data_IF_096706991867
#
_entry.id   IF_096706991867
#
_cell.length_a   1.000
_cell.length_b   1.000
_cell.length_c   1.000
_cell.angle_alpha   90.00
_cell.angle_beta   90.00
_cell.angle_gamma   90.00
#
_symmetry.space_group_name_H-M   'P 1'
#
loop_
_entity.id
_entity.type
_entity.pdbx_description
1 polymer ?
#
# COMPACT_ATOMS: atom_id res chain seq x y z
N UNK A 1 12.45 7.87 -14.85
CA UNK A 1 11.90 8.77 -15.14
C UNK A 1 10.53 8.27 -15.93
N UNK A 2 11.05 6.53 -15.98
CA UNK A 2 9.75 6.17 -16.75
C UNK A 2 9.11 5.56 -15.58
N UNK A 3 7.62 4.80 -15.61
CA UNK A 3 6.92 4.16 -15.10
C UNK A 3 7.02 2.28 -14.98
N UNK A 4 7.36 1.30 -14.17
CA UNK A 4 6.89 0.16 -14.17
C UNK A 4 5.44 0.22 -14.09
N UNK A 5 4.98 -0.11 -14.95
CA UNK A 5 2.72 -0.16 -15.09
C UNK A 5 2.61 -1.94 -15.18
N UNK A 6 3.39 -2.78 -15.31
CA UNK A 6 3.46 -4.06 -15.42
C UNK A 6 4.73 -5.02 -14.88
N UNK A 7 4.41 -5.81 -13.93
CA UNK A 7 5.21 -6.68 -13.13
C UNK A 7 4.98 -8.06 -13.96
N UNK A 8 5.84 -9.11 -14.65
CA UNK A 8 5.59 -10.17 -14.31
C UNK A 8 6.40 -11.19 -13.51
N UNK A 9 6.24 -12.30 -13.11
CA UNK A 9 6.88 -13.09 -11.71
C UNK A 9 6.01 -14.58 -12.29
N UNK A 10 7.24 -15.33 -12.23
CA UNK A 10 7.40 -16.71 -12.91
C UNK A 10 8.08 -17.90 -11.93
N UNK A 11 7.33 -18.18 -10.78
CA UNK A 11 8.30 -19.40 -10.16
C UNK A 11 8.35 -20.23 -10.96
N UNK A 12 9.50 -21.01 -10.57
CA UNK A 12 9.31 -22.29 -11.30
C UNK A 12 9.76 -23.35 -9.66
N UNK A 13 9.07 -24.73 -10.07
CA UNK A 13 9.50 -25.49 -9.22
C UNK A 13 9.77 -26.92 -9.87
N UNK A 14 10.86 -27.61 -9.71
CA UNK A 14 11.15 -28.94 -10.09
C UNK A 14 10.35 -30.08 -9.19
N UNK A 15 9.42 -31.12 -10.43
CA UNK A 15 8.92 -32.18 -10.29
C UNK A 15 9.70 -33.62 -9.88
N UNK A 16 10.11 -33.48 -9.31
CA UNK A 16 11.01 -35.08 -9.26
C UNK A 16 9.84 -36.38 -9.93
N UNK A 17 8.66 -36.26 -9.59
CA UNK A 17 7.87 -37.04 -10.09
C UNK A 17 7.83 -37.41 -11.66
N UNK A 18 7.68 -35.93 -12.00
CA UNK A 18 7.35 -36.02 -13.64
C UNK A 18 8.49 -35.91 -13.99
N UNK A 19 9.72 -35.18 -13.93
CA UNK A 19 10.99 -34.68 -13.80
C UNK A 19 10.81 -33.71 -15.21
N UNK A 20 10.16 -32.29 -14.48
CA UNK A 20 9.43 -31.32 -15.57
C UNK A 20 9.57 -30.33 -14.42
N UNK A 21 9.55 -29.11 -14.53
CA UNK A 21 9.33 -27.99 -13.96
C UNK A 21 7.83 -27.47 -14.48
N UNK A 22 7.75 -26.98 -13.05
CA UNK A 22 5.97 -26.73 -12.86
C UNK A 22 6.11 -24.95 -12.61
N UNK A 23 6.00 -23.90 -13.68
CA UNK A 23 6.19 -22.93 -13.57
C UNK A 23 4.00 -22.36 -13.10
N UNK A 24 4.25 -21.26 -12.61
CA UNK A 24 3.20 -20.32 -12.35
C UNK A 24 3.30 -18.81 -12.70
N UNK A 25 2.85 -18.33 -13.38
CA UNK A 25 2.84 -17.13 -14.21
C UNK A 25 1.95 -15.95 -13.26
N UNK A 26 2.67 -15.22 -12.57
CA UNK A 26 1.59 -13.82 -11.86
C UNK A 26 1.84 -12.71 -13.18
N UNK A 27 1.11 -11.89 -13.23
CA UNK A 27 0.77 -10.13 -13.84
C UNK A 27 0.19 -9.76 -13.28
N UNK A 28 1.15 -8.86 -12.55
CA UNK A 28 1.10 -7.41 -11.74
C UNK A 28 0.55 -6.28 -12.17
N UNK A 29 -0.49 -5.81 -12.63
CA UNK A 29 -0.42 -4.16 -13.02
C UNK A 29 -0.36 -3.46 -11.81
N UNK A 30 0.45 -2.73 -11.56
CA UNK A 30 1.63 -1.78 -10.74
C UNK A 30 0.70 -0.39 -11.55
N UNK A 31 0.48 0.86 -10.48
CA UNK A 31 0.04 1.87 -10.92
C UNK A 31 0.88 3.06 -9.43
N UNK A 32 1.43 4.16 -10.05
CA UNK A 32 1.79 4.84 -8.33
C UNK A 32 0.51 5.67 -8.02
N UNK A 33 -0.06 5.09 -7.30
CA UNK A 33 -1.57 6.01 -6.53
C UNK A 33 -0.63 6.33 -5.31
N UNK A 34 -1.42 7.90 -5.10
CA UNK A 34 -0.97 8.66 -4.06
C UNK A 34 -2.01 8.39 -2.77
N UNK A 35 -1.58 7.45 -2.18
CA UNK A 35 -2.10 6.81 -0.88
C UNK A 35 -1.97 7.57 -0.02
N UNK A 36 -0.93 8.37 0.62
CA UNK A 36 -0.87 9.34 1.89
C UNK A 36 -1.11 10.35 1.35
N UNK A 37 -1.99 10.93 2.26
CA UNK A 37 -2.88 12.60 2.21
C UNK A 37 -1.52 13.08 2.85
N UNK A 38 -0.73 14.42 2.28
CA UNK A 38 0.17 15.15 3.17
C UNK A 38 1.47 15.22 2.00
N UNK A 39 1.75 14.38 1.77
CA UNK A 39 3.24 13.53 0.85
C UNK A 39 3.93 14.85 -0.07
N UNK A 40 3.33 15.15 -0.47
CA UNK A 40 4.07 16.66 -1.32
C UNK A 40 4.60 16.58 -2.42
N UNK A 41 4.83 14.76 -2.63
CA UNK A 41 5.17 13.93 -3.36
C UNK A 41 4.10 13.89 -4.35
N UNK A 42 4.29 15.00 -5.35
CA UNK A 42 3.88 14.30 -7.05
C UNK A 42 4.30 13.36 -7.68
N UNK A 43 3.50 12.31 -7.85
CA UNK A 43 4.09 11.05 -8.18
C UNK A 43 3.82 12.01 -10.12
N UNK A 44 4.54 11.78 -10.68
CA UNK A 44 5.08 12.13 -12.13
C UNK A 44 5.84 11.14 -12.68
N UNK A 45 5.35 10.85 -13.83
CA UNK A 45 6.60 9.94 -14.47
C UNK A 45 6.33 10.14 -16.05
N UNK A 46 6.77 9.88 -17.07
CA UNK A 46 7.47 9.85 -18.41
C UNK A 46 6.59 8.92 -19.31
N UNK A 47 6.03 8.69 -20.22
CA UNK A 47 5.56 8.12 -21.27
C UNK A 47 6.23 8.15 -22.14
N UNK A 48 6.94 7.38 -23.17
CA UNK A 48 7.59 7.17 -24.56
C UNK A 48 6.30 6.71 -25.45
N UNK A 49 5.83 7.75 -26.45
CA UNK A 49 4.56 7.38 -27.06
C UNK A 49 5.12 6.11 -27.84
N UNK A 50 5.90 5.66 -28.30
CA UNK A 50 5.96 4.38 -28.85
C UNK A 50 5.89 3.48 -28.29
N UNK A 51 6.53 3.55 -26.65
CA UNK A 51 6.20 2.33 -26.01
C UNK A 51 4.77 2.12 -25.44
N UNK A 52 3.89 3.09 -25.66
CA UNK A 52 2.27 3.43 -25.55
C UNK A 52 1.89 2.44 -26.90
N UNK A 53 2.24 2.78 -27.78
CA UNK A 53 1.45 2.18 -29.17
C UNK A 53 2.19 0.73 -29.30
N UNK A 54 3.13 0.49 -28.93
CA UNK A 54 3.34 -0.78 -29.11
C UNK A 54 2.61 -1.33 -28.03
N UNK A 55 2.86 -1.34 -27.00
CA UNK A 55 1.26 -1.87 -25.60
C UNK A 55 0.50 -2.14 -25.88
N UNK A 56 -0.55 -1.32 -26.44
CA UNK A 56 -1.71 -1.18 -26.94
C UNK A 56 -1.41 -2.17 -28.51
N UNK A 57 -0.53 -2.19 -29.26
CA UNK A 57 -0.74 -3.64 -30.21
C UNK A 57 -1.03 -5.14 -29.75
N UNK A 58 0.09 -5.31 -28.49
CA UNK A 58 0.11 -6.34 -27.94
C UNK A 58 -1.23 -6.35 -26.60
N UNK A 59 -2.45 -5.37 -26.76
CA UNK A 59 -3.43 -5.30 -25.84
C UNK A 59 -3.39 -5.45 -24.19
N UNK A 60 -2.29 -4.21 -24.40
CA UNK A 60 -2.26 -3.84 -22.84
C UNK A 60 -3.08 -3.03 -22.27
N UNK A 61 -4.03 -3.41 -21.28
CA UNK A 61 -5.23 -2.86 -20.68
C UNK A 61 -4.63 -1.55 -19.77
N UNK A 62 -4.36 -0.51 -19.69
CA UNK A 62 -4.64 0.77 -19.45
C UNK A 62 -5.61 1.26 -18.80
N UNK A 63 -6.86 0.80 -18.33
CA UNK A 63 -7.79 1.09 -18.03
C UNK A 63 -7.87 0.29 -16.78
N UNK A 64 -7.61 -1.00 -17.02
CA UNK A 64 -7.47 -1.92 -15.70
C UNK A 64 -5.93 -1.59 -14.37
N UNK A 65 -5.06 -1.48 -15.44
CA UNK A 65 -3.84 -0.61 -15.15
C UNK A 65 -3.77 0.71 -14.22
N UNK A 66 -4.90 1.69 -14.78
CA UNK A 66 -4.75 2.82 -13.84
C UNK A 66 -5.83 2.53 -12.93
N UNK A 67 -6.54 1.96 -13.01
CA UNK A 67 -7.77 1.91 -12.22
C UNK A 67 -7.71 0.70 -11.33
N UNK A 68 -7.36 -0.11 -11.44
CA UNK A 68 -7.19 -1.07 -10.34
C UNK A 68 -5.43 -1.43 -10.47
N UNK A 69 -4.83 -0.96 -10.44
CA UNK A 69 -3.60 -1.12 -10.36
C UNK A 69 -2.72 -0.87 -8.93
N UNK A 70 -2.03 -1.82 -8.72
CA UNK A 70 -1.28 -1.88 -7.34
C UNK A 70 -0.69 -0.86 -7.00
N UNK A 71 -1.12 -0.14 -5.85
CA UNK A 71 0.31 1.23 -5.42
C UNK A 71 1.26 0.57 -4.66
N UNK A 72 2.43 1.38 -5.07
CA UNK A 72 3.51 0.83 -4.22
C UNK A 72 4.32 2.25 -3.56
N UNK A 73 4.75 2.13 -2.26
CA UNK A 73 5.57 2.68 -1.46
C UNK A 73 7.35 1.92 -1.63
N UNK A 74 7.74 3.11 -1.91
CA UNK A 74 9.64 2.57 -1.85
C UNK A 74 9.91 2.42 -0.22
N UNK A 75 10.83 1.86 0.17
CA UNK A 75 11.45 1.66 1.61
C UNK A 75 11.58 3.35 2.38
N UNK A 76 12.34 3.93 1.61
CA UNK A 76 12.95 5.64 1.88
C UNK A 76 11.21 5.95 2.05
N UNK A 77 10.37 5.76 1.34
CA UNK A 77 8.99 6.74 1.66
C UNK A 77 8.36 6.24 2.65
N UNK A 78 8.27 5.15 3.08
CA UNK A 78 7.75 4.40 4.18
C UNK A 78 8.82 4.89 5.25
N UNK A 79 9.90 4.74 5.36
CA UNK A 79 10.49 5.47 6.64
C UNK A 79 10.20 6.73 6.52
N UNK A 80 10.20 7.95 5.93
CA UNK A 80 10.30 9.28 5.51
C UNK A 80 8.74 9.00 6.34
N UNK A 81 7.46 8.17 5.64
CA UNK A 81 5.88 8.57 6.18
C UNK A 81 5.80 8.32 7.99
N UNK A 82 6.69 7.20 8.11
CA UNK A 82 6.87 7.01 9.60
C UNK A 82 7.34 7.83 10.68
N UNK A 83 8.89 8.20 10.01
CA UNK A 83 9.16 9.48 10.74
C UNK A 83 8.47 10.86 11.18
N UNK A 84 8.07 11.14 9.33
CA UNK A 84 6.51 12.38 9.71
C UNK A 84 5.36 11.98 11.04
N UNK A 85 5.27 10.68 11.18
CA UNK A 85 3.89 10.49 11.15
C UNK A 85 4.29 10.24 12.90
N UNK A 86 6.03 9.74 13.55
CA UNK A 86 6.34 9.95 14.71
C UNK A 86 6.82 11.49 15.13
N UNK A 87 7.22 12.58 14.34
CA UNK A 87 7.43 13.64 14.85
C UNK A 87 5.91 13.99 15.08
N UNK A 88 4.87 14.56 14.31
CA UNK A 88 3.59 14.84 14.72
C UNK A 88 2.87 14.19 15.51
N UNK A 89 3.35 13.28 16.51
CA UNK A 89 2.98 12.63 17.57
C UNK A 89 3.91 12.65 18.99
N UNK A 90 5.62 13.58 18.43
CA UNK A 90 6.51 13.50 19.56
C UNK A 90 6.33 14.77 20.26
N UNK A 91 6.13 16.10 18.98
CA UNK A 91 5.98 17.16 19.36
C UNK A 91 4.74 17.80 20.39
N UNK A 92 5.24 17.45 21.60
CA UNK A 92 4.60 18.01 22.46
C UNK A 92 4.64 19.72 23.10
N UNK A 93 3.27 20.21 22.68
CA UNK A 93 2.65 21.27 23.22
C UNK A 93 3.15 22.83 22.71
N UNK A 94 2.44 23.80 22.13
CA UNK A 94 1.26 23.89 22.77
C UNK A 94 0.41 23.83 21.32
N UNK A 95 -1.00 23.53 21.74
CA UNK A 95 -2.18 24.08 21.08
C UNK A 95 -2.31 24.49 19.44
N UNK A 96 -2.58 23.55 18.54
CA UNK A 96 -3.05 24.06 17.52
C UNK A 96 -4.84 24.47 17.83
N UNK A 97 -5.07 25.67 18.69
CA UNK A 97 -5.85 26.59 18.47
C UNK A 97 -5.62 27.82 17.69
N UNK A 98 -4.42 27.97 16.95
CA UNK A 98 -3.99 29.07 15.99
C UNK A 98 -4.57 28.81 14.83
N UNK A 99 -5.56 28.85 14.26
CA UNK A 99 -6.50 29.89 13.43
C UNK A 99 -7.83 29.84 13.30
N UNK A 100 -8.54 29.84 14.94
CA UNK A 100 -9.81 30.80 14.71
C UNK A 100 -9.83 32.27 15.63
N UNK A 101 -8.86 32.79 14.87
CA UNK A 101 -9.11 34.06 14.70
C UNK A 101 -9.45 34.28 13.47
N UNK A 102 -10.79 34.87 13.36
CA UNK A 102 -11.82 35.88 13.89
C UNK A 102 -13.59 35.45 14.16
N UNK A 103 -14.11 36.12 14.80
CA UNK A 103 -14.82 36.38 15.21
C UNK A 103 -15.91 36.79 14.72
N UNK A 104 -16.14 36.45 13.31
CA UNK A 104 -16.77 37.13 11.96
C UNK A 104 -17.57 35.71 11.53
N UNK A 105 -17.46 34.45 11.63
CA UNK A 105 -18.24 33.64 10.82
C UNK A 105 -19.57 33.01 11.42
N UNK A 106 -20.22 33.30 11.91
CA UNK A 106 -21.82 33.53 12.31
C UNK A 106 -22.55 34.54 11.65
N UNK A 107 -21.79 35.24 10.46
CA UNK A 107 -22.60 36.33 9.42
C UNK A 107 -23.90 35.57 9.12
N UNK A 108 -24.68 34.67 9.18
CA UNK A 108 -25.88 33.52 8.95
C UNK A 108 -26.85 33.76 9.85
N UNK A 109 -27.87 34.12 9.94
CA UNK A 109 -29.11 33.57 11.06
C UNK A 109 -29.05 32.55 11.33
N UNK A 110 -28.89 31.48 10.32
CA UNK A 110 -29.14 30.30 10.31
C UNK A 110 -27.98 29.46 11.18
N UNK A 111 -26.95 29.88 11.23
CA UNK A 111 -25.82 29.21 11.84
C UNK A 111 -26.00 29.77 13.15
N UNK A 112 -26.25 31.37 13.61
CA UNK A 112 -26.81 31.17 15.38
C UNK A 112 -27.66 30.37 15.85
N UNK A 113 -28.63 30.23 15.02
CA UNK A 113 -29.82 29.62 15.39
C UNK A 113 -29.49 28.12 15.27
N UNK A 114 -28.95 28.01 14.82
CA UNK A 114 -28.75 26.48 14.72
C UNK A 114 -27.47 26.01 15.81
N UNK A 115 -26.63 26.51 15.91
CA UNK A 115 -25.39 26.73 17.05
C UNK A 115 -26.51 26.72 18.87
N UNK A 116 -27.37 27.58 18.61
CA UNK A 116 -27.66 27.98 19.62
C UNK A 116 -28.82 27.22 20.26
N UNK A 117 -29.23 25.95 19.04
CA UNK A 117 -30.02 24.99 19.23
C UNK A 117 -28.96 23.63 19.59
N UNK A 118 -28.17 23.42 19.10
CA UNK A 118 -27.20 22.29 19.95
C UNK A 118 -26.44 22.63 20.99
N UNK A 119 -26.49 24.28 21.70
CA UNK A 119 -26.23 24.74 22.80
C UNK A 119 -26.92 23.80 23.62
N UNK A 120 -28.19 23.97 23.24
CA UNK A 120 -29.36 23.72 24.11
C UNK A 120 -29.62 22.67 24.72
N UNK A 121 -29.63 21.56 23.57
CA UNK A 121 -29.51 19.86 23.24
C UNK A 121 -28.61 19.31 23.83
N UNK A 122 -27.13 20.05 24.21
CA UNK A 122 -25.67 19.45 24.63
C UNK A 122 -26.12 19.43 26.14
N UNK A 123 -26.86 20.76 26.70
CA UNK A 123 -27.03 21.13 27.73
C UNK A 123 -28.12 20.08 28.47
N UNK A 124 -28.88 20.23 27.44
CA UNK A 124 -30.06 18.98 28.11
C UNK A 124 -29.24 17.71 28.73
N UNK A 125 -28.70 16.65 27.28
CA UNK A 125 -27.86 15.72 27.31
C UNK A 125 -26.86 15.50 28.26
N UNK A 126 -26.23 16.90 28.79
CA UNK A 126 -25.23 16.78 30.12
C UNK A 126 -25.96 16.85 30.96
N UNK A 127 -27.10 17.62 31.24
CA UNK A 127 -27.85 17.51 32.42
C UNK A 127 -28.25 16.09 32.85
N UNK A 128 -29.02 15.09 31.59
CA UNK A 128 -29.13 13.94 32.03
C UNK A 128 -28.63 12.97 32.59
N UNK A 129 -27.43 13.43 32.10
CA UNK A 129 -26.29 12.52 32.65
C UNK A 129 -26.02 12.31 34.14
N UNK A 130 -26.40 13.67 34.89
CA UNK A 130 -25.64 13.89 35.76
C UNK A 130 -27.18 13.96 37.16
N UNK A 131 -28.29 13.96 36.24
CA UNK A 131 -29.54 14.07 37.34
C UNK A 131 -29.89 12.71 37.66
N UNK A 132 -29.64 11.85 37.24
CA UNK A 132 -29.80 10.06 37.55
C UNK A 132 -28.95 8.86 38.70
N UNK A 133 -29.05 9.20 39.45
CA UNK A 133 -28.27 8.77 40.41
C UNK A 133 -29.52 7.50 40.90
N UNK A 134 -30.73 7.06 40.55
CA UNK A 134 -31.83 6.39 40.84
C UNK A 134 -32.71 6.05 39.74
N UNK A 135 -32.52 5.26 38.56
CA UNK A 135 -32.88 4.19 38.10
C UNK A 135 -31.67 3.74 37.17
N UNK A 136 -32.16 2.50 36.81
CA UNK A 136 -31.24 1.64 36.32
C UNK A 136 -31.85 2.07 34.79
N UNK A 137 -30.84 1.89 33.82
CA UNK A 137 -30.99 2.34 32.61
C UNK A 137 -31.58 0.85 31.59
N UNK A 138 -33.10 1.01 31.85
CA UNK A 138 -34.00 0.61 30.36
C UNK A 138 -33.74 1.57 29.81
N UNK A 139 -33.30 1.08 28.55
CA UNK A 139 -33.34 1.70 27.24
C UNK A 139 -34.92 1.72 26.32
N UNK A 140 -35.55 2.65 27.04
CA UNK A 140 -36.87 2.89 26.48
C UNK A 140 -36.42 3.82 24.92
N UNK A 141 -36.51 2.73 24.09
CA UNK A 141 -37.22 3.27 22.65
C UNK A 141 -38.09 3.65 23.13
N UNK A 142 -38.49 5.47 23.13
CA UNK A 142 -40.09 6.03 22.28
C UNK A 142 -39.78 6.74 21.31
N UNK A 143 -40.97 6.68 20.57
CA UNK A 143 -41.45 6.98 19.59
C UNK A 143 -41.01 8.58 18.58
N UNK A 144 -41.00 8.72 17.74
CA UNK A 144 -41.40 9.22 16.55
C UNK A 144 -40.52 11.21 16.51
N UNK A 145 -40.38 11.28 15.57
CA UNK A 145 -40.14 12.86 14.90
C UNK A 145 -38.99 13.70 15.27
N UNK A 146 -37.25 13.40 14.95
CA UNK A 146 -36.65 14.32 14.70
C UNK A 146 -35.34 14.55 15.10
N UNK A 147 -35.19 13.20 16.21
CA UNK A 147 -33.88 12.66 17.09
C UNK A 147 -33.21 12.13 16.26
N UNK A 148 -33.37 12.17 15.04
CA UNK A 148 -32.03 10.48 14.26
C UNK A 148 -31.06 10.85 14.11
N UNK A 149 -30.79 12.45 14.19
CA UNK A 149 -29.44 12.81 14.05
C UNK A 149 -28.26 12.57 15.19
N UNK A 150 -29.12 12.55 16.14
CA UNK A 150 -28.34 12.52 17.68
C UNK A 150 -28.49 11.31 18.90
N UNK A 151 -27.31 10.42 18.64
CA UNK A 151 -27.49 9.03 19.47
C UNK A 151 -27.02 9.21 20.82
N UNK A 152 -27.41 8.72 22.10
CA UNK A 152 -26.50 8.28 22.70
C UNK A 152 -26.29 6.72 22.69
N UNK A 153 -24.64 7.16 23.34
CA UNK A 153 -23.54 5.96 22.91
C UNK A 153 -22.60 5.88 24.18
N UNK A 154 -21.53 4.94 23.94
CA UNK A 154 -20.46 4.94 24.61
C UNK A 154 -19.44 5.26 24.21
N UNK A 155 -18.11 5.60 24.58
CA UNK A 155 -16.89 6.04 24.22
C UNK A 155 -15.71 4.90 25.53
N UNK A 156 -15.73 3.43 24.99
CA UNK A 156 -15.16 2.98 25.96
C UNK A 156 -16.50 3.26 26.94
N UNK A 157 -16.13 4.07 28.17
CA UNK A 157 -16.59 3.84 29.20
C UNK A 157 -17.33 5.03 29.66
N UNK A 158 -16.81 6.18 28.73
CA UNK A 158 -17.57 6.92 28.59
C UNK A 158 -18.75 7.54 28.37
N UNK A 159 -19.86 8.47 28.52
CA UNK A 159 -20.76 8.59 27.24
C UNK A 159 -20.55 9.61 26.71
N UNK A 160 -21.13 8.91 25.08
CA UNK A 160 -20.77 9.85 24.09
C UNK A 160 -21.98 10.36 23.29
N UNK A 161 -21.84 10.88 22.51
CA UNK A 161 -22.96 11.71 21.86
C UNK A 161 -22.62 11.36 20.14
N UNK A 162 -23.28 10.37 19.40
CA UNK A 162 -22.70 10.41 18.01
C UNK A 162 -23.69 11.22 17.19
N UNK A 163 -23.03 12.39 16.16
CA UNK A 163 -23.82 13.07 14.99
C UNK A 163 -23.56 11.99 13.87
N UNK A 164 -24.80 12.34 13.13
CA UNK A 164 -25.48 11.63 11.99
C UNK A 164 -26.09 12.78 10.88
N UNK A 165 -25.47 12.85 9.62
CA UNK A 165 -26.52 12.88 8.71
C UNK A 165 -26.35 14.72 8.54
N UNK A 166 -24.97 15.34 9.11
CA UNK A 166 -24.47 16.77 9.41
C UNK A 166 -23.61 17.00 7.82
N UNK A 167 -23.68 18.20 7.81
CA UNK A 167 -23.14 18.77 6.93
C UNK A 167 -21.37 19.19 7.57
N UNK A 168 -20.44 19.37 6.58
CA UNK A 168 -19.05 19.66 7.12
C UNK A 168 -18.71 21.04 8.26
N UNK A 169 -20.01 22.01 7.45
CA UNK A 169 -20.29 23.58 7.56
C UNK A 169 -21.00 23.47 9.38
N UNK A 170 -21.49 22.18 9.42
CA UNK A 170 -22.34 22.02 11.13
C UNK A 170 -21.72 21.30 11.73
N UNK A 171 -20.77 20.36 11.14
CA UNK A 171 -19.68 19.59 12.35
C UNK A 171 -19.06 21.03 13.10
N UNK A 172 -18.39 21.78 12.08
CA UNK A 172 -17.23 22.66 12.25
C UNK A 172 -18.21 23.43 13.86
N UNK A 173 -19.34 24.04 13.27
CA UNK A 173 -20.17 24.43 14.35
C UNK A 173 -20.40 23.65 15.87
N UNK A 174 -20.72 22.84 15.34
CA UNK A 174 -20.67 22.15 16.35
C UNK A 174 -19.36 21.90 17.48
N UNK A 175 -18.40 21.63 17.19
CA UNK A 175 -17.11 21.61 17.77
C UNK A 175 -16.68 23.15 18.58
N UNK A 176 -17.19 24.09 17.58
CA UNK A 176 -16.73 25.72 18.11
C UNK A 176 -17.47 25.42 19.04
N UNK A 177 -19.40 25.27 19.37
CA UNK A 177 -20.12 25.40 20.60
C UNK A 177 -19.53 24.47 21.45
N UNK A 178 -18.93 23.33 21.66
CA UNK A 178 -18.55 22.35 22.20
C UNK A 178 -17.31 23.21 23.49
N UNK A 179 -16.23 23.21 22.43
CA UNK A 179 -15.33 23.86 23.06
C UNK A 179 -15.73 25.23 23.52
N UNK A 180 -16.49 25.94 23.03
CA UNK A 180 -16.46 27.71 23.96
C UNK A 180 -17.67 27.21 25.28
N UNK A 181 -18.57 26.46 25.20
CA UNK A 181 -19.46 26.70 26.43
C UNK A 181 -19.35 25.37 27.06
N UNK A 182 -18.88 24.25 26.92
CA UNK A 182 -18.33 23.34 28.13
C UNK A 182 -17.14 22.91 28.24
N UNK A 183 -16.71 22.94 29.07
CA UNK A 183 -15.28 22.64 30.13
C UNK A 183 -15.33 21.43 29.57
N UNK A 184 -16.16 20.12 30.20
CA UNK A 184 -16.08 18.58 30.37
C UNK A 184 -17.16 18.20 29.55
N UNK A 185 -16.87 18.14 28.35
CA UNK A 185 -17.11 17.79 27.00
C UNK A 185 -16.07 18.31 25.90
N UNK A 186 -15.65 16.96 25.36
CA UNK A 186 -14.53 16.89 24.02
C UNK A 186 -15.48 16.71 22.70
N UNK A 187 -14.84 17.28 21.65
CA UNK A 187 -15.09 16.82 20.29
C UNK A 187 -13.88 16.15 19.45
N UNK A 188 -14.40 14.38 19.18
CA UNK A 188 -13.28 13.99 18.90
C UNK A 188 -14.02 13.50 17.37
N UNK A 189 -12.99 12.95 16.81
CA UNK A 189 -13.66 12.16 15.86
C UNK A 189 -12.73 10.80 15.81
N UNK A 190 -13.52 9.85 16.07
CA UNK A 190 -13.33 8.40 15.67
C UNK A 190 -13.43 7.73 13.87
N UNK A 191 -12.71 6.94 13.47
CA UNK A 191 -13.17 5.78 12.61
C UNK A 191 -13.25 4.88 12.72
N UNK A 192 -14.82 5.07 12.09
CA UNK A 192 -15.50 3.48 12.21
C UNK A 192 -14.82 2.58 11.38
N UNK A 193 -14.81 1.71 11.35
CA UNK A 193 -14.58 0.29 10.64
C UNK A 193 -15.04 0.31 9.21
N UNK A 194 -16.22 0.60 8.83
CA UNK A 194 -17.33 0.50 8.01
C UNK A 194 -17.84 1.61 7.22
N UNK A 195 -17.60 2.92 8.16
CA UNK A 195 -18.77 4.08 7.60
C UNK A 195 -17.69 5.54 8.06
N UNK A 196 -16.43 5.31 7.43
CA UNK A 196 -15.80 6.67 8.06
C UNK A 196 -15.17 7.50 9.31
N UNK A 197 -15.25 8.79 9.05
CA UNK A 197 -14.69 9.82 10.50
C UNK A 197 -16.75 9.87 11.06
N UNK A 198 -16.85 8.87 12.53
CA UNK A 198 -18.21 9.99 13.02
C UNK A 198 -17.70 10.54 14.03
N UNK A 199 -18.43 11.72 14.28
CA UNK A 199 -17.92 12.78 15.31
C UNK A 199 -18.96 12.58 16.76
N UNK A 200 -17.99 12.72 17.85
CA UNK A 200 -18.64 12.45 18.48
C UNK A 200 -17.72 13.24 20.03
N UNK A 201 -19.01 13.51 20.92
CA UNK A 201 -19.27 14.35 21.72
C UNK A 201 -19.05 13.56 23.06
N UNK A 202 -17.82 14.24 23.71
CA UNK A 202 -17.63 12.44 24.90
C UNK A 202 -17.82 13.93 26.07
N UNK A 203 -18.45 13.29 27.22
CA UNK A 203 -18.31 13.94 28.33
C UNK A 203 -17.09 13.10 29.25
N UNK A 204 -16.27 13.73 30.06
CA UNK A 204 -15.23 13.85 30.46
C UNK A 204 -15.05 13.92 32.23
N UNK A 205 -14.88 13.21 33.30
CA UNK A 205 -15.28 13.70 34.50
C UNK A 205 -14.20 14.43 35.42
N UNK A 206 -13.45 14.65 34.46
CA UNK A 206 -12.48 15.69 35.54
C UNK A 206 -11.03 16.50 33.89
N UNK A 207 -10.42 16.98 34.76
CA UNK A 207 -9.39 17.76 33.36
C UNK A 207 -8.32 16.55 33.19
N UNK A 208 -8.14 15.72 34.36
CA UNK A 208 -7.46 14.41 34.17
C UNK A 208 -7.90 13.77 32.91
N UNK A 209 -9.31 13.24 33.09
CA UNK A 209 -9.85 12.28 32.25
C UNK A 209 -9.90 12.70 30.84
N UNK A 210 -10.04 13.79 30.80
CA UNK A 210 -9.46 14.56 29.43
C UNK A 210 -8.49 14.72 28.69
N UNK A 211 -7.73 14.54 29.46
CA UNK A 211 -5.83 14.55 28.85
C UNK A 211 -5.84 12.97 28.63
N UNK A 212 -6.10 11.95 30.00
CA UNK A 212 -6.57 10.79 29.35
C UNK A 212 -7.39 10.22 27.76
N UNK A 213 -8.04 10.54 27.63
CA UNK A 213 -9.03 11.10 26.50
C UNK A 213 -8.17 11.26 25.37
N UNK A 214 -7.70 12.15 25.23
CA UNK A 214 -7.05 12.84 24.06
C UNK A 214 -5.94 12.14 23.80
N UNK A 215 -5.39 11.90 24.78
CA UNK A 215 -4.45 10.23 24.76
C UNK A 215 -4.40 8.87 24.39
N UNK A 216 -5.81 8.60 24.08
CA UNK A 216 -6.47 7.31 23.75
C UNK A 216 -7.17 7.78 22.31
N UNK A 217 -7.44 8.78 22.08
CA UNK A 217 -7.84 9.18 20.67
C UNK A 217 -6.39 9.03 20.09
N UNK A 218 -5.37 10.17 19.77
CA UNK A 218 -4.50 10.28 19.56
C UNK A 218 -3.60 8.89 19.09
N UNK A 219 -3.61 8.09 20.51
CA UNK A 219 -2.91 6.46 20.62
C UNK A 219 -3.97 5.76 19.00
N UNK A 220 -5.21 6.02 19.22
CA UNK A 220 -6.20 4.97 18.13
C UNK A 220 -5.70 5.37 16.60
N UNK A 221 -5.37 7.02 16.16
CA UNK A 221 -5.11 7.81 15.43
C UNK A 221 -4.22 7.49 14.90
N UNK A 222 -2.84 6.97 15.81
CA UNK A 222 -1.59 7.02 15.16
C UNK A 222 -1.56 5.13 14.35
N UNK A 223 -2.14 4.67 15.04
CA UNK A 223 -2.11 3.05 14.68
C UNK A 223 -2.88 2.95 13.43
N UNK A 224 -4.05 4.18 13.29
CA UNK A 224 -4.67 3.97 12.01
C UNK A 224 -3.74 4.33 10.99
N UNK A 225 -3.48 5.06 10.80
CA UNK A 225 -2.33 6.46 10.43
C UNK A 225 -1.37 5.11 10.15
N UNK A 226 -0.65 4.59 10.88
CA UNK A 226 0.46 3.23 10.82
C UNK A 226 -0.53 2.54 9.92
N UNK A 227 -1.67 1.63 10.29
CA UNK A 227 -2.04 0.90 9.03
C UNK A 227 -2.53 1.40 7.84
N UNK A 228 -2.44 2.76 7.44
CA UNK A 228 -2.28 3.33 6.10
C UNK A 228 -1.53 3.35 5.68
N UNK A 229 -0.16 3.32 6.10
CA UNK A 229 0.64 3.31 5.53
C UNK A 229 1.44 2.16 5.08
N UNK A 230 0.83 0.85 6.12
CA UNK A 230 1.41 -0.60 6.03
C UNK A 230 0.03 -0.63 4.83
N UNK A 231 -0.97 -0.32 4.18
CA UNK A 231 -2.03 -0.12 3.28
C UNK A 231 -1.02 0.05 2.24
N UNK A 232 -0.85 1.27 2.18
CA UNK A 232 -0.11 1.83 0.78
C UNK A 232 1.52 1.20 0.37
N UNK A 233 1.66 0.41 1.00
CA UNK A 233 3.39 -0.41 0.68
C UNK A 233 3.24 -1.31 -0.86
N UNK A 234 1.66 -1.17 -1.05
CA UNK A 234 1.05 -2.52 -1.86
C UNK A 234 1.90 -3.59 -2.36
N UNK A 235 2.01 -3.32 -3.88
CA UNK A 235 3.52 -4.31 -4.58
C UNK A 235 4.58 -4.63 -3.67
N UNK A 236 5.06 -3.66 -3.44
CA UNK A 236 6.59 -3.60 -2.52
C UNK A 236 6.28 -4.99 -1.88
N UNK A 237 5.46 -5.32 -1.39
CA UNK A 237 5.28 -7.07 -0.50
C UNK A 237 6.19 -8.02 -1.35
N UNK A 238 5.55 -7.94 -2.67
CA UNK A 238 5.99 -9.22 -3.77
C UNK A 238 7.45 -8.68 -3.96
N UNK A 239 8.07 -7.37 -3.55
CA UNK A 239 9.95 -7.49 -4.07
C UNK A 239 10.38 -7.41 -2.60
N UNK A 240 9.29 -7.24 -1.66
CA UNK A 240 10.53 -7.65 -0.11
C UNK A 240 10.48 -9.52 0.39
N UNK A 241 9.52 -10.18 -0.46
CA UNK A 241 9.24 -11.49 -0.27
C UNK A 241 10.09 -12.10 -1.54
N UNK A 242 10.37 -11.97 -2.40
CA UNK A 242 11.79 -12.19 -3.52
C UNK A 242 12.83 -11.84 -2.70
N UNK A 243 13.38 -10.79 -1.86
CA UNK A 243 14.18 -10.37 -1.31
C UNK A 243 14.32 -11.60 -0.27
N UNK A 244 13.66 -11.79 0.34
CA UNK A 244 13.73 -12.47 1.60
C UNK A 244 14.01 -13.87 1.13
N UNK A 245 13.70 -14.34 0.41
CA UNK A 245 13.51 -15.88 -0.20
C UNK A 245 14.70 -16.28 -0.66
N UNK A 246 15.56 -14.67 -0.82
CA UNK A 246 17.47 -15.24 -1.76
C UNK A 246 17.08 -15.92 -2.75
N UNK A 247 16.22 -16.35 -3.32
CA UNK A 247 16.19 -16.73 -4.73
C UNK A 247 17.30 -16.70 -5.94
N UNK A 248 17.09 -17.80 -6.86
CA UNK A 248 18.18 -17.17 -8.21
C UNK A 248 16.96 -16.49 -9.44
N UNK A 249 17.05 -15.14 -9.32
CA UNK A 249 16.40 -14.44 -10.48
C UNK A 249 17.11 -14.47 -11.94
N UNK A 250 16.39 -14.69 -12.56
CA UNK A 250 16.38 -14.65 -14.05
C UNK A 250 15.94 -13.99 -15.17
N UNK A 251 16.99 -12.98 -15.68
CA UNK A 251 16.10 -12.35 -16.59
C UNK A 251 16.76 -12.43 -17.72
N UNK A 252 16.44 -11.16 -18.70
CA UNK A 252 17.12 -11.24 -20.20
C UNK A 252 17.27 -9.92 -20.50
N UNK A 253 18.40 -9.69 -20.47
CA UNK A 253 18.63 -7.69 -20.91
C UNK A 253 18.06 -7.34 -19.60
N UNK A 254 18.29 -8.22 -18.41
CA UNK A 254 17.35 -7.37 -17.12
C UNK A 254 18.01 -5.90 -16.41
N UNK A 255 19.12 -5.43 -17.29
CA UNK A 255 19.59 -4.09 -16.07
C UNK A 255 18.31 -3.15 -16.01
N UNK A 256 18.04 -2.40 -16.50
CA UNK A 256 17.15 -1.52 -16.36
C UNK A 256 15.77 -2.13 -16.02
N UNK A 257 15.71 -3.35 -15.82
CA UNK A 257 14.27 -3.82 -15.23
C UNK A 257 14.73 -3.99 -13.56
N UNK A 258 16.32 -4.34 -13.10
CA UNK A 258 16.90 -4.56 -11.84
C UNK A 258 17.05 -2.51 -10.97
N UNK A 259 17.55 -1.51 -12.11
CA UNK A 259 17.67 -0.23 -11.88
C UNK A 259 16.02 0.40 -11.45
N UNK A 260 14.87 0.08 -12.37
CA UNK A 260 13.58 0.52 -11.88
C UNK A 260 13.35 -0.27 -10.61
N UNK A 261 13.33 -1.46 -10.52
CA UNK A 261 13.09 -1.96 -9.01
C UNK A 261 13.20 -1.62 -8.12
N UNK A 262 14.82 -1.49 -8.10
CA UNK A 262 15.34 -0.68 -6.77
C UNK A 262 15.25 0.75 -6.92
N UNK A 263 14.85 1.66 -8.22
CA UNK A 263 14.36 3.19 -8.06
C UNK A 263 12.77 3.04 -7.51
N UNK A 264 11.86 2.13 -7.55
CA UNK A 264 10.80 2.29 -7.37
C UNK A 264 10.28 1.16 -6.01
N UNK A 265 11.20 0.74 -5.27
CA UNK A 265 10.85 -0.20 -4.28
C UNK A 265 11.52 -0.30 -2.99
N UNK A 266 12.98 0.30 -3.51
CA UNK A 266 13.87 0.23 -2.23
C UNK A 266 13.98 2.13 -2.64
N UNK A 267 14.68 2.47 -2.90
CA UNK A 267 14.96 4.45 -3.27
C UNK A 267 15.80 5.10 -4.67
N UNK A 268 15.85 6.05 -4.29
CA UNK A 268 17.02 6.70 -5.22
C UNK A 268 17.79 6.33 -5.64
N UNK A 269 18.37 6.18 -7.00
CA UNK A 269 19.56 5.10 -7.42
C UNK A 269 20.71 5.47 -7.40
N UNK A 270 21.59 5.08 -6.69
CA UNK A 270 23.14 5.82 -6.40
C UNK A 270 23.80 6.28 -7.91
N UNK A 271 24.75 6.99 -7.36
CA UNK A 271 25.73 8.15 -8.30
C UNK A 271 26.23 7.14 -9.14
N UNK A 272 26.74 5.73 -8.38
CA UNK A 272 27.57 5.10 -9.51
C UNK A 272 26.79 3.82 -10.01
N UNK A 273 27.50 2.99 -10.89
CA UNK A 273 26.82 1.54 -11.05
C UNK A 273 27.05 0.48 -9.64
N UNK A 274 28.49 0.51 -9.42
CA UNK A 274 29.16 -0.14 -8.59
C UNK A 274 28.49 -0.04 -7.20
N UNK A 275 27.90 1.60 -6.90
CA UNK A 275 27.00 1.26 -5.58
C UNK A 275 25.46 0.57 -5.49
N UNK A 276 25.41 0.85 -7.09
CA UNK A 276 23.95 0.09 -7.37
C UNK A 276 23.99 -1.99 -7.60
N UNK A 277 25.50 -2.20 -8.17
CA UNK A 277 25.53 -3.82 -7.64
C UNK A 277 25.41 -3.94 -6.72
N UNK A 278 26.10 -3.06 -5.53
CA UNK A 278 26.16 -3.57 -4.18
C UNK A 278 25.41 -3.59 -3.65
N UNK A 279 24.47 -2.53 -3.68
CA UNK A 279 23.38 -2.24 -2.95
C UNK A 279 21.78 -3.31 -3.63
N UNK A 280 21.85 -3.53 -4.94
CA UNK A 280 20.76 -4.76 -5.11
C UNK A 280 21.55 -6.48 -5.00
N UNK A 281 22.83 -6.40 -4.96
CA UNK A 281 23.39 -8.28 -4.17
C UNK A 281 23.05 -8.08 -3.00
N UNK A 282 22.43 -7.14 -2.29
CA UNK A 282 22.02 -7.25 -0.73
C UNK A 282 20.53 -7.82 -0.50
N UNK A 283 19.96 -7.55 -1.71
CA UNK A 283 18.33 -7.99 -1.98
C UNK A 283 18.38 -9.20 -2.98
N UNK A 284 19.16 -9.31 -3.67
CA UNK A 284 18.97 -10.01 -4.53
C UNK A 284 20.27 -10.83 -5.21
N UNK A 285 20.74 -11.68 -4.49
CA UNK A 285 22.27 -12.04 -4.45
C UNK A 285 22.72 -12.79 -5.61
N UNK A 286 21.77 -13.59 -6.15
CA UNK A 286 21.66 -14.44 -7.16
C UNK A 286 20.88 -13.96 -8.12
N UNK A 287 21.56 -13.29 -9.03
CA UNK A 287 20.93 -13.00 -10.63
C UNK A 287 21.72 -13.66 -11.86
N UNK A 288 21.06 -13.82 -12.79
CA UNK A 288 21.62 -14.52 -13.94
C UNK A 288 21.09 -13.82 -15.34
N UNK A 289 21.37 -12.66 -15.88
CA UNK A 289 20.95 -12.54 -17.46
C UNK A 289 21.08 -13.48 -18.39
N UNK A 290 20.23 -14.24 -19.09
CA UNK A 290 20.33 -15.08 -20.36
C UNK A 290 20.64 -14.77 -21.23
N UNK A 291 20.25 -13.27 -21.51
CA UNK A 291 21.16 -12.28 -22.54
C UNK A 291 23.14 -12.69 -22.28
N UNK A 292 23.30 -12.50 -21.24
CA UNK A 292 24.44 -12.36 -21.07
C UNK A 292 25.24 -13.66 -20.96
N UNK A 293 24.87 -14.34 -20.62
CA UNK A 293 24.69 -15.91 -20.54
C UNK A 293 24.86 -16.66 -21.89
N UNK A 294 23.87 -16.73 -22.80
CA UNK A 294 23.87 -16.56 -24.26
C UNK A 294 25.09 -15.74 -25.06
N UNK A 295 25.65 -15.33 -24.90
CA UNK A 295 26.74 -14.56 -25.46
C UNK A 295 28.23 -14.71 -25.00
N UNK A 296 28.48 -15.07 -23.81
CA UNK A 296 29.77 -15.57 -22.54
C UNK A 296 29.74 -17.29 -22.99
N UNK A 297 29.00 -17.80 -23.44
CA UNK A 297 29.11 -19.11 -23.64
C UNK A 297 29.40 -19.84 -25.07
N UNK A 298 30.92 -19.79 -24.99
CA UNK A 298 31.13 -20.47 -26.47
C UNK A 298 29.84 -21.39 -27.02
N UNK A 299 29.12 -22.69 -26.88
CA UNK A 299 29.11 -23.32 -27.08
C UNK A 299 27.40 -22.70 -27.49
N UNK A 300 26.80 -22.08 -26.43
CA UNK A 300 25.34 -21.26 -26.47
C UNK A 300 25.42 -19.99 -28.10
N UNK A 301 26.59 -19.68 -27.85
CA UNK A 301 27.01 -18.59 -29.00
C UNK A 301 27.07 -19.46 -30.26
N UNK A 302 27.98 -20.30 -30.10
CA UNK A 302 27.35 -21.61 -31.63
C UNK A 302 26.35 -21.98 -31.83
N UNK A 303 25.57 -22.07 -31.00
CA UNK A 303 24.27 -22.45 -31.20
C UNK A 303 23.57 -21.55 -32.05
N UNK A 304 23.31 -20.73 -31.34
CA UNK A 304 22.39 -18.99 -31.64
C UNK A 304 23.16 -18.62 -33.18
N UNK A 305 24.57 -19.30 -33.68
CA UNK A 305 25.03 -18.81 -35.05
C UNK A 305 25.64 -17.53 -34.91
N UNK A 306 25.95 -17.09 -33.68
CA UNK A 306 26.56 -15.58 -33.95
C UNK A 306 25.23 -14.62 -34.23
N UNK A 307 24.07 -15.51 -34.60
CA UNK A 307 22.81 -14.41 -34.75
C UNK A 307 22.18 -13.61 -33.89
N UNK A 308 21.07 -13.08 -33.97
CA UNK A 308 20.35 -12.29 -32.64
C UNK A 308 19.99 -13.10 -31.22
N UNK A 309 20.51 -12.38 -30.33
CA UNK A 309 20.55 -13.25 -29.06
C UNK A 309 19.00 -12.42 -28.32
N UNK A 310 18.37 -11.81 -28.78
CA UNK A 310 16.70 -11.43 -29.00
C UNK A 310 16.15 -12.85 -28.06
N UNK A 311 14.92 -12.55 -26.89
CA UNK A 311 14.14 -13.14 -26.50
C UNK A 311 13.43 -14.29 -27.55
N UNK A 312 12.90 -13.69 -28.11
CA UNK A 312 12.01 -14.18 -29.24
C UNK A 312 13.06 -15.47 -29.99
N UNK A 313 14.31 -15.22 -30.63
CA UNK A 313 14.85 -15.69 -31.32
C UNK A 313 15.52 -16.76 -30.59
N UNK A 314 16.11 -16.65 -29.08
CA UNK A 314 16.70 -17.22 -28.17
C UNK A 314 15.67 -18.79 -27.91
N UNK A 315 14.30 -17.63 -27.71
CA UNK A 315 13.05 -19.37 -26.78
C UNK A 315 13.02 -19.99 -28.60
N UNK A 316 12.68 -19.77 -29.58
CA UNK A 316 12.76 -20.15 -31.03
C UNK A 316 13.85 -21.23 -30.89
N UNK A 317 14.67 -20.77 -30.67
CA UNK A 317 16.38 -22.30 -31.31
C UNK A 317 15.98 -22.86 -30.01
N UNK A 318 15.80 -22.76 -28.57
CA UNK A 318 16.10 -23.46 -27.58
C UNK A 318 14.82 -24.30 -27.20
N UNK A 319 13.75 -24.11 -27.36
CA UNK A 319 12.53 -24.47 -27.51
C UNK A 319 11.74 -24.94 -28.70
N UNK A 320 12.18 -25.55 -29.28
CA UNK A 320 11.77 -26.15 -30.67
C UNK A 320 10.21 -26.76 -30.26
N UNK A 321 8.83 -26.59 -31.08
CA UNK A 321 7.62 -26.62 -30.85
C UNK A 321 7.50 -28.09 -30.56
N UNK A 322 6.92 -28.61 -29.44
CA UNK A 322 6.15 -29.82 -29.35
C UNK A 322 6.03 -30.24 -30.20
N UNK A 323 6.62 -31.31 -31.22
CA UNK A 323 5.52 -31.87 -32.29
C UNK A 323 4.46 -32.57 -32.07
N UNK A 324 3.06 -32.23 -32.34
CA UNK A 324 2.21 -33.00 -32.14
C UNK A 324 2.55 -34.65 -32.09
N UNK A 325 1.81 -35.30 -30.88
CA UNK A 325 2.53 -36.94 -30.93
C UNK A 325 1.67 -37.69 -32.28
N UNK A 326 2.73 -37.77 -33.07
CA UNK A 326 2.35 -38.28 -34.46
C UNK A 326 3.01 -39.39 -35.23
N UNK A 327 3.28 -40.25 -35.02
CA UNK A 327 3.95 -41.14 -35.50
C UNK A 327 5.71 -41.32 -36.06
N UNK A 328 6.15 -42.07 -35.80
CA UNK A 328 8.07 -42.43 -35.79
C UNK A 328 8.02 -41.93 -37.40
N UNK A 329 9.49 -41.70 -37.52
CA UNK A 329 10.69 -42.40 -38.03
C UNK A 329 12.33 -41.81 -38.32
N UNK A 330 13.01 -41.87 -37.40
CA UNK A 330 14.44 -41.28 -38.20
C UNK A 330 15.33 -40.41 -36.50
N UNK A 331 16.11 -41.57 -36.70
CA UNK A 331 17.47 -41.86 -35.94
C UNK A 331 18.12 -40.29 -36.91
N UNK A 332 18.07 -39.02 -35.00
CA UNK A 332 18.92 -37.80 -35.41
C UNK A 332 18.77 -37.47 -34.00
N UNK A 333 20.38 -37.46 -33.10
CA UNK A 333 20.29 -37.25 -31.69
C UNK A 333 19.72 -36.29 -30.73
N UNK A 334 18.69 -36.48 -30.03
CA UNK A 334 17.90 -35.86 -29.51
C UNK A 334 18.88 -35.09 -28.29
N UNK A 335 19.77 -34.62 -28.39
CA UNK A 335 21.10 -33.31 -27.28
C UNK A 335 20.01 -33.17 -26.02
N UNK A 336 19.91 -34.38 -25.21
CA UNK A 336 19.46 -33.62 -24.18
C UNK A 336 20.74 -33.35 -23.32
N UNK A 337 20.81 -31.83 -23.54
CA UNK A 337 21.19 -30.88 -22.29
C UNK A 337 21.33 -31.27 -21.29
N UNK A 338 21.89 -32.24 -20.72
CA UNK A 338 22.66 -32.99 -19.05
C UNK A 338 23.25 -31.79 -19.08
N UNK A 339 23.14 -30.52 -18.22
CA UNK A 339 23.72 -29.72 -17.82
C UNK A 339 24.22 -30.39 -16.32
N UNK A 340 25.51 -30.97 -16.44
CA UNK A 340 26.37 -31.20 -15.27
C UNK A 340 26.93 -30.38 -14.52
N UNK A 341 26.30 -29.69 -13.78
CA UNK A 341 26.63 -28.42 -12.82
C UNK A 341 26.96 -29.19 -11.86
N UNK A 342 28.94 -29.11 -11.84
CA UNK A 342 29.59 -30.05 -10.75
C UNK A 342 29.00 -29.08 -9.20
N UNK A 343 28.45 -29.56 -8.52
CA UNK A 343 27.95 -29.19 -7.17
C UNK A 343 28.59 -30.02 -6.23
N UNK A 344 29.43 -29.15 -5.93
CA UNK A 344 30.68 -29.61 -4.86
C UNK A 344 29.77 -29.17 -3.17
N UNK A 345 29.40 -30.78 -3.55
CA UNK A 345 28.49 -30.91 -2.01
C UNK A 345 29.22 -30.49 -0.65
N UNK A 346 28.89 -29.79 0.15
CA UNK A 346 28.87 -30.00 1.54
C UNK A 346 27.39 -29.60 2.24
N UNK A 347 26.88 -30.11 2.53
CA UNK A 347 25.36 -29.90 2.42
C UNK A 347 24.91 -29.15 3.18
N UNK A 348 23.92 -28.48 3.25
CA UNK A 348 22.67 -27.94 4.13
C UNK A 348 21.62 -27.59 3.38
N UNK A 349 19.94 -27.74 3.33
CA UNK A 349 18.63 -27.87 2.35
C UNK A 349 18.57 -26.94 1.58
N UNK A 350 18.76 -27.32 0.16
CA UNK A 350 18.56 -26.05 -0.96
C UNK A 350 17.31 -26.23 -0.67
N UNK A 351 16.53 -24.75 -1.16
CA UNK A 351 15.19 -24.50 -1.70
C UNK A 351 15.76 -23.76 -2.69
N UNK A 352 14.66 -24.06 -4.20
CA UNK A 352 14.55 -24.02 -5.56
C UNK A 352 14.56 -22.83 -6.14
N UNK A 353 15.00 -22.65 -7.46
CA UNK A 353 15.11 -21.06 -8.12
C UNK A 353 13.86 -20.74 -8.52
N UNK A 354 13.61 -19.30 -8.09
CA UNK A 354 12.51 -18.39 -8.83
C UNK A 354 12.80 -17.71 -10.06
N UNK A 355 12.71 -18.04 -11.35
CA UNK A 355 13.03 -17.63 -12.42
C UNK A 355 11.85 -16.07 -12.70
N UNK A 356 12.60 -14.97 -12.20
CA UNK A 356 11.76 -13.85 -12.36
C UNK A 356 12.07 -13.55 -13.89
N UNK A 357 10.53 -13.72 -14.81
CA UNK A 357 11.00 -13.55 -16.15
C UNK A 357 9.99 -11.86 -16.06
N UNK A 358 10.94 -10.94 -16.04
CA UNK A 358 10.60 -9.20 -16.45
C UNK A 358 9.95 -9.17 -17.39
N UNK A 359 9.06 -9.13 -18.23
CA UNK A 359 8.54 -9.07 -19.30
C UNK A 359 8.64 -7.84 -19.80
#
# INVERSE_FOLDING_TARGET
KFSIIQFGVCPFRWDFHNRSFIDHLHKFYIFPQQELPGDGSICEFLCQTSSLEFSVKYQFDFNACIHEGISYLSRIQEDEALTRLDSVYKDEFPDSSSNLRNGSELARMADIIFAERIKNMISEWAARLLGNRNMVPELRQDSNDTNQKFQSTFFQLRPALIENGLTSRQLRLIKIVTEKHFKDLSYVHESDKTCGSQPLIIYTYSATDRDLLMNEVKASKRVEAKKKIKAAIGFRHVIDLLSSERMLIVGHNCFLDLAHVYSKFVGPLPLTVEELVSALQTYFPHIIDTKVVLNLDDVLSLLMRKGSTSLSKALSLLCPPIAPVGTSTGLGDKLVLELKLKWTVKGFFYFFPLLLILL
#
